data_IF_395897882653
#
_entry.id   IF_395897882653
#
_cell.length_a   1.000
_cell.length_b   1.000
_cell.length_c   1.000
_cell.angle_alpha   90.00
_cell.angle_beta   90.00
_cell.angle_gamma   90.00
#
_symmetry.space_group_name_H-M   'P 1'
#
loop_
_entity.id
_entity.type
_entity.pdbx_description
1 polymer ?
#
# COMPACT_ATOMS: atom_id res chain seq x y z
N UNK A 1 2.45 9.17 11.97
CA UNK A 1 2.87 7.98 11.51
C UNK A 1 4.73 7.76 11.71
N UNK A 2 4.67 6.48 12.08
CA UNK A 2 5.92 5.78 11.93
C UNK A 2 6.85 5.98 10.76
N UNK A 3 8.24 5.50 10.84
CA UNK A 3 9.00 5.61 9.45
C UNK A 3 9.79 4.47 9.35
N UNK A 4 9.64 3.65 9.01
CA UNK A 4 10.45 2.23 8.80
C UNK A 4 11.15 1.99 7.68
N UNK A 5 12.53 2.20 7.86
CA UNK A 5 13.49 2.36 6.77
C UNK A 5 14.69 0.73 7.10
N UNK A 6 15.22 0.17 5.82
CA UNK A 6 16.59 -0.52 5.97
C UNK A 6 17.56 -0.18 6.90
N UNK A 7 17.46 0.98 7.69
CA UNK A 7 18.22 1.14 8.80
C UNK A 7 19.92 1.97 8.33
N UNK A 8 19.85 1.58 6.86
CA UNK A 8 21.28 2.01 6.43
C UNK A 8 21.01 3.87 5.89
N UNK A 9 22.50 4.01 5.11
CA UNK A 9 23.14 5.19 4.95
C UNK A 9 21.71 6.12 3.57
N UNK A 10 22.28 6.90 3.46
CA UNK A 10 21.50 8.24 2.11
C UNK A 10 20.31 8.26 2.45
N UNK A 11 19.12 7.47 1.57
CA UNK A 11 17.99 8.07 1.03
C UNK A 11 16.97 7.31 2.95
N UNK A 12 17.49 6.36 3.33
CA UNK A 12 17.08 5.62 4.84
C UNK A 12 17.85 6.21 5.70
N UNK A 13 18.80 6.84 5.69
CA UNK A 13 19.02 7.63 7.11
C UNK A 13 17.93 9.00 6.65
N UNK A 14 17.88 9.58 5.43
CA UNK A 14 17.43 10.50 5.30
C UNK A 14 15.65 11.25 6.32
N UNK A 15 14.86 9.79 5.91
CA UNK A 15 13.71 9.27 5.89
C UNK A 15 13.79 9.51 7.45
N UNK A 16 14.56 8.69 8.60
CA UNK A 16 14.73 8.68 9.33
C UNK A 16 15.05 9.78 10.22
N UNK A 17 15.46 10.91 9.54
CA UNK A 17 16.25 12.27 9.89
C UNK A 17 15.13 13.03 9.95
N UNK A 18 13.95 13.16 8.81
CA UNK A 18 12.61 13.84 9.04
C UNK A 18 11.87 13.40 9.80
N UNK A 19 11.95 12.28 10.05
CA UNK A 19 10.86 11.28 10.89
C UNK A 19 11.46 12.22 12.56
N UNK A 20 12.57 12.06 12.78
CA UNK A 20 13.18 12.18 14.63
C UNK A 20 13.28 10.39 14.87
N UNK A 21 13.92 10.07 15.67
CA UNK A 21 14.10 8.92 16.24
C UNK A 21 13.22 8.54 16.88
N UNK A 22 12.36 9.16 17.99
CA UNK A 22 11.24 8.26 18.34
C UNK A 22 10.39 7.87 17.13
N UNK A 23 9.96 8.12 15.83
CA UNK A 23 9.02 8.01 15.06
C UNK A 23 9.95 7.19 14.07
N UNK A 24 10.78 6.72 14.27
CA UNK A 24 11.70 5.41 13.34
C UNK A 24 11.97 4.31 13.93
N UNK A 25 12.13 3.06 12.97
CA UNK A 25 12.31 1.71 12.87
C UNK A 25 13.36 1.11 11.94
N UNK A 26 13.99 0.62 12.54
CA UNK A 26 14.97 -0.01 11.84
C UNK A 26 15.05 -1.23 11.78
N UNK A 27 14.92 -1.67 10.09
CA UNK A 27 14.86 -3.03 9.39
C UNK A 27 16.05 -3.21 8.47
N UNK A 28 17.21 -3.82 9.28
CA UNK A 28 18.63 -3.45 8.33
C UNK A 28 18.75 -5.55 7.61
N UNK A 29 19.63 -5.03 6.89
CA UNK A 29 19.98 -7.43 6.96
C UNK A 29 21.51 -7.22 7.40
N UNK A 30 21.71 -8.20 8.22
CA UNK A 30 23.64 -8.29 7.99
C UNK A 30 24.26 -8.59 6.29
N UNK A 31 24.94 -7.76 6.21
CA UNK A 31 25.76 -7.30 5.16
C UNK A 31 27.71 -7.90 5.70
N UNK A 32 28.36 -8.41 5.38
CA UNK A 32 29.80 -8.35 5.23
C UNK A 32 30.40 -7.22 5.53
N UNK A 33 29.82 -6.26 4.92
CA UNK A 33 30.75 -5.23 4.85
C UNK A 33 29.69 -3.74 5.30
N UNK A 34 28.80 -3.64 6.03
CA UNK A 34 27.91 -3.19 6.47
C UNK A 34 27.44 -3.19 7.91
N UNK A 35 28.04 -2.40 8.51
CA UNK A 35 28.80 -3.41 9.66
C UNK A 35 27.61 -2.07 10.94
N UNK A 36 26.76 -1.12 10.67
CA UNK A 36 25.78 -0.41 11.62
C UNK A 36 24.63 -0.03 10.95
N UNK A 37 23.42 0.65 12.01
CA UNK A 37 22.75 1.13 11.90
C UNK A 37 23.17 2.84 11.33
N UNK A 38 22.40 3.37 10.70
CA UNK A 38 22.82 4.73 10.50
C UNK A 38 22.67 5.44 12.10
N UNK A 39 23.57 6.59 12.68
CA UNK A 39 23.63 7.51 13.27
C UNK A 39 22.31 7.78 14.68
N UNK A 40 20.98 7.35 13.67
CA UNK A 40 19.45 8.03 14.19
C UNK A 40 19.09 7.18 15.05
N UNK A 41 19.08 5.48 14.23
CA UNK A 41 18.61 4.95 15.20
C UNK A 41 19.48 3.54 15.89
N UNK A 42 20.66 4.08 16.33
CA UNK A 42 21.92 2.99 16.22
C UNK A 42 21.77 2.85 17.72
N UNK A 43 22.06 1.83 18.51
CA UNK A 43 21.75 1.50 19.82
C UNK A 43 20.08 1.31 20.74
N UNK A 44 19.14 1.87 19.32
CA UNK A 44 17.64 1.77 20.10
C UNK A 44 17.18 0.51 20.00
N UNK A 45 16.63 0.28 20.76
CA UNK A 45 15.47 -1.28 20.91
C UNK A 45 14.18 -1.18 19.41
N UNK A 46 14.08 -0.50 18.72
CA UNK A 46 13.40 -0.34 17.30
C UNK A 46 14.56 -0.58 16.26
N UNK A 47 15.45 -1.07 16.53
CA UNK A 47 16.43 -1.39 15.69
C UNK A 47 16.50 -2.76 15.26
N UNK A 48 16.41 -3.53 14.60
CA UNK A 48 16.02 -5.07 14.29
C UNK A 48 17.28 -5.25 13.31
N UNK A 49 17.99 -6.32 13.26
CA UNK A 49 18.87 -6.80 12.34
C UNK A 49 18.67 -8.36 11.83
N UNK A 50 18.46 -8.42 10.41
CA UNK A 50 17.83 -9.73 10.33
C UNK A 50 18.95 -10.02 9.42
N UNK A 51 18.62 -11.76 9.21
CA UNK A 51 20.05 -12.12 8.77
C UNK A 51 19.49 -13.05 7.41
N UNK A 52 18.46 -12.96 7.00
CA UNK A 52 17.75 -13.08 5.96
C UNK A 52 17.08 -12.41 5.26
N UNK A 53 17.23 -11.95 3.84
CA UNK A 53 16.30 -11.02 3.12
C UNK A 53 14.98 -11.10 2.97
N UNK A 54 14.80 -12.05 3.04
CA UNK A 54 13.03 -12.43 3.06
C UNK A 54 12.03 -12.57 4.26
N UNK A 55 13.19 -12.48 5.04
CA UNK A 55 12.34 -11.70 6.48
C UNK A 55 12.56 -10.58 6.63
N UNK A 56 13.69 -9.91 6.22
CA UNK A 56 13.21 -8.37 6.52
C UNK A 56 12.32 -7.53 5.79
N UNK A 57 12.13 -8.22 4.53
CA UNK A 57 11.41 -7.60 3.61
C UNK A 57 9.94 -8.12 3.90
N UNK A 58 9.17 -9.27 4.22
CA UNK A 58 8.21 -9.52 5.28
C UNK A 58 7.85 -8.10 6.00
N UNK A 59 9.13 -8.12 7.66
CA UNK A 59 8.86 -7.12 8.31
C UNK A 59 8.53 -5.35 7.62
N UNK A 60 9.13 -5.49 6.98
CA UNK A 60 8.68 -4.31 5.95
C UNK A 60 7.76 -3.85 5.44
N UNK A 61 7.20 -4.89 4.80
CA UNK A 61 5.83 -4.84 3.98
C UNK A 61 4.62 -4.95 4.89
N UNK A 62 4.87 -6.05 6.18
CA UNK A 62 3.62 -6.67 6.67
C UNK A 62 3.39 -5.30 7.60
N UNK A 63 4.24 -4.74 8.35
CA UNK A 63 4.19 -3.89 9.34
C UNK A 63 4.49 -2.36 8.98
N UNK A 64 3.71 -2.09 7.67
CA UNK A 64 3.57 -0.92 7.54
C UNK A 64 2.61 -1.03 6.21
N UNK A 65 1.42 0.72 6.56
CA UNK A 65 0.43 0.86 5.78
C UNK A 65 0.98 1.21 4.38
N UNK A 66 2.02 2.30 4.17
CA UNK A 66 1.47 3.20 3.03
C UNK A 66 3.36 2.64 2.79
N UNK A 67 3.91 2.90 1.35
CA UNK A 67 4.73 2.90 0.93
C UNK A 67 5.18 3.97 0.12
N UNK A 68 6.82 4.75 0.46
CA UNK A 68 7.57 5.58 -0.34
C UNK A 68 8.51 4.79 -0.93
N UNK A 69 8.84 4.77 -2.46
CA UNK A 69 9.87 4.58 -3.12
C UNK A 69 10.63 5.46 -4.12
N UNK A 70 11.84 6.13 -3.44
CA UNK A 70 12.67 7.56 -3.92
C UNK A 70 13.58 5.88 -4.89
N UNK A 71 14.58 7.07 -5.55
CA UNK A 71 14.91 6.14 -6.41
C UNK A 71 16.37 5.76 -5.98
N UNK A 72 16.42 4.38 -6.68
CA UNK A 72 17.53 3.41 -6.11
C UNK A 72 18.16 1.92 -7.47
N UNK A 73 18.90 1.59 -6.75
CA UNK A 73 19.86 0.54 -7.62
C UNK A 73 18.62 -1.01 -7.22
N UNK A 74 19.40 -1.79 -7.92
CA UNK A 74 18.37 -3.58 -7.36
C UNK A 74 17.39 -3.68 -5.91
N UNK A 75 18.06 -3.02 -5.06
CA UNK A 75 17.62 -3.51 -3.64
C UNK A 75 16.15 -2.76 -4.04
N UNK A 76 15.95 -1.14 -3.90
CA UNK A 76 14.94 -0.94 -4.27
C UNK A 76 14.07 -1.09 -5.07
N UNK A 77 14.28 -1.48 -6.44
CA UNK A 77 14.01 -2.29 -7.67
C UNK A 77 13.21 -4.01 -6.84
N UNK A 78 13.73 -4.37 -6.46
CA UNK A 78 13.06 -6.01 -5.66
C UNK A 78 12.18 -5.68 -5.02
N UNK A 79 12.53 -4.74 -3.70
CA UNK A 79 11.54 -4.20 -2.46
C UNK A 79 10.19 -3.80 -3.86
N UNK A 80 10.31 -2.76 -4.59
CA UNK A 80 9.38 -2.09 -5.06
C UNK A 80 7.99 -3.04 -6.06
N UNK A 81 9.32 -3.59 -6.58
CA UNK A 81 8.73 -4.83 -7.53
C UNK A 81 7.72 -6.39 -6.84
N UNK A 82 8.01 -6.41 -5.69
CA UNK A 82 7.78 -7.46 -5.08
C UNK A 82 6.47 -7.31 -4.29
N UNK A 83 6.47 -5.48 -3.99
CA UNK A 83 4.97 -4.79 -3.26
C UNK A 83 3.89 -5.02 -4.36
N UNK A 84 4.25 -4.49 -5.19
CA UNK A 84 3.16 -4.43 -6.73
C UNK A 84 2.99 -6.09 -6.76
N UNK A 85 3.74 -6.71 -6.95
CA UNK A 85 3.41 -8.31 -7.02
C UNK A 85 1.96 -8.55 -5.91
N UNK A 86 2.50 -8.58 -4.01
CA UNK A 86 1.60 -8.66 -3.44
C UNK A 86 0.39 -8.00 -3.48
N UNK A 87 0.02 -7.07 -3.91
CA UNK A 87 -1.25 -6.25 -3.93
C UNK A 87 -1.45 -6.87 -5.46
N UNK A 88 -1.05 -6.98 -6.70
CA UNK A 88 -1.61 -7.49 -7.35
C UNK A 88 -2.50 -8.69 -7.52
N UNK A 89 -1.62 -9.24 -6.35
CA UNK A 89 -2.23 -11.28 -6.21
C UNK A 89 -2.90 -11.01 -4.99
N UNK A 90 -3.09 -10.07 -3.87
CA UNK A 90 -3.78 -10.26 -3.23
C UNK A 90 -3.26 -11.08 -1.83
N UNK A 91 -1.89 -10.63 -1.93
CA UNK A 91 -1.07 -11.38 -0.85
C UNK A 91 -0.98 -10.15 0.18
N UNK A 92 -1.16 -8.83 -0.47
CA UNK A 92 -1.13 -7.59 0.37
C UNK A 92 -2.44 -7.26 0.48
N UNK A 93 -2.73 -6.39 1.63
CA UNK A 93 -3.36 -5.30 2.05
C UNK A 93 -3.63 -4.76 0.97
N UNK A 94 -4.71 -4.29 0.71
CA UNK A 94 -4.64 -2.38 -0.40
C UNK A 94 -3.78 -1.78 0.68
N UNK A 95 -3.07 -0.85 0.35
CA UNK A 95 -2.04 0.16 0.29
C UNK A 95 -1.70 0.71 -0.29
N UNK A 96 -1.22 2.38 -0.17
CA UNK A 96 -1.05 3.42 -1.30
C UNK A 96 0.57 3.21 -1.92
N UNK A 97 1.06 2.63 -2.55
CA UNK A 97 2.41 2.88 -2.89
C UNK A 97 2.95 4.01 -3.94
N UNK A 98 3.31 5.04 -3.43
CA UNK A 98 4.03 6.45 -3.87
C UNK A 98 5.60 6.24 -4.55
N UNK A 99 5.37 6.32 -5.78
CA UNK A 99 6.92 6.20 -6.09
C UNK A 99 7.40 7.86 -7.00
N UNK A 100 7.92 8.32 -5.88
CA UNK A 100 8.60 9.83 -5.43
C UNK A 100 9.78 9.96 -6.03
N UNK A 101 9.75 10.71 -7.85
CA UNK A 101 10.48 11.38 -8.12
C UNK A 101 11.41 12.66 -7.31
N UNK A 102 12.92 12.41 -7.49
CA UNK A 102 13.59 13.96 -7.38
C UNK A 102 13.76 15.03 -8.54
N UNK A 103 13.61 16.40 -7.55
CA UNK A 103 13.59 17.39 -8.76
C UNK A 103 14.41 16.99 -9.97
N UNK A 104 13.65 16.98 -11.11
CA UNK A 104 14.50 17.05 -11.86
C UNK A 104 15.28 15.76 -12.57
N UNK A 105 14.58 14.84 -12.09
CA UNK A 105 15.16 13.25 -12.02
C UNK A 105 14.16 12.21 -11.89
N UNK A 106 14.01 11.87 -13.47
CA UNK A 106 12.32 11.09 -13.52
C UNK A 106 12.83 10.00 -13.63
N UNK A 107 13.41 9.36 -12.63
CA UNK A 107 13.44 7.70 -12.63
C UNK A 107 12.45 6.92 -12.48
N UNK A 108 10.99 7.41 -11.67
CA UNK A 108 10.30 6.63 -12.25
C UNK A 108 8.82 6.59 -13.08
N UNK A 109 9.16 8.22 -13.44
CA UNK A 109 8.44 8.15 -14.97
C UNK A 109 8.82 7.12 -15.97
N UNK A 110 10.72 7.20 -16.20
CA UNK A 110 11.18 5.97 -17.22
C UNK A 110 10.58 4.24 -16.99
N UNK A 111 10.66 4.15 -15.34
CA UNK A 111 10.50 2.82 -14.81
C UNK A 111 9.03 2.65 -15.68
N UNK A 112 7.95 3.40 -14.90
CA UNK A 112 6.50 3.58 -15.26
C UNK A 112 5.95 3.41 -16.85
N UNK A 113 6.90 4.54 -17.68
CA UNK A 113 7.22 3.80 -19.23
C UNK A 113 7.13 2.95 -19.70
N UNK A 114 8.50 2.06 -18.82
CA UNK A 114 8.83 0.81 -19.42
C UNK A 114 7.57 -0.09 -18.98
N UNK A 115 6.78 -0.04 -17.65
CA UNK A 115 5.43 -0.85 -17.58
C UNK A 115 4.53 -0.75 -18.61
N UNK A 116 4.30 0.88 -19.33
CA UNK A 116 3.36 1.25 -20.14
C UNK A 116 4.01 0.33 -21.38
N UNK A 117 5.32 0.93 -22.08
CA UNK A 117 4.92 0.42 -23.01
C UNK A 117 5.94 -0.45 -23.29
N UNK A 118 6.48 -1.53 -22.46
CA UNK A 118 6.74 -3.00 -22.48
C UNK A 118 5.92 -4.20 -21.75
N UNK A 119 5.15 -3.84 -20.73
CA UNK A 119 4.49 -5.07 -20.15
C UNK A 119 2.99 -5.05 -20.72
N UNK A 120 2.47 -3.79 -20.39
CA UNK A 120 1.47 -3.92 -20.95
C UNK A 120 0.06 -4.24 -22.08
N UNK A 121 1.37 -4.01 -22.92
CA UNK A 121 0.88 -4.09 -24.39
C UNK A 121 0.95 -5.70 -24.57
N UNK A 122 1.76 -6.46 -23.94
CA UNK A 122 2.30 -8.08 -23.78
C UNK A 122 1.21 -8.49 -22.71
N UNK A 123 0.50 -7.46 -22.47
CA UNK A 123 -0.64 -8.39 -21.31
C UNK A 123 0.16 -9.18 -20.33
N UNK A 124 1.38 -8.50 -19.90
CA UNK A 124 1.87 -9.20 -18.80
C UNK A 124 1.20 -8.21 -16.98
N UNK A 125 0.76 -7.28 -17.64
CA UNK A 125 -0.13 -6.87 -15.97
C UNK A 125 -1.53 -6.46 -17.27
N UNK A 126 -1.99 -5.88 -16.05
CA UNK A 126 -3.71 -5.61 -16.87
C UNK A 126 -3.22 -4.02 -16.91
N UNK A 127 -4.30 -2.91 -17.31
CA UNK A 127 -4.65 -2.05 -17.13
C UNK A 127 -4.93 -1.28 -15.82
N UNK A 128 -5.58 -1.63 -15.23
CA UNK A 128 -6.23 -1.57 -13.67
C UNK A 128 -5.02 -2.13 -12.72
N UNK A 129 -4.04 -2.29 -13.05
CA UNK A 129 -2.61 -3.06 -12.25
C UNK A 129 -1.77 -1.22 -11.99
N UNK A 130 -2.04 -0.63 -12.98
CA UNK A 130 -1.40 0.76 -12.72
C UNK A 130 -2.11 1.82 -11.95
N UNK A 131 -3.38 1.41 -11.30
CA UNK A 131 -3.26 1.70 -9.56
C UNK A 131 -3.03 1.66 -8.77
N UNK A 132 -2.11 0.70 -8.55
CA UNK A 132 -1.94 0.11 -7.32
C UNK A 132 -0.48 0.73 -6.88
N UNK A 133 0.35 2.23 -7.86
CA UNK A 133 1.27 2.98 -7.75
C UNK A 133 0.82 4.21 -7.95
N UNK A 134 1.55 5.11 -7.68
CA UNK A 134 1.39 6.89 -7.92
C UNK A 134 2.74 7.30 -8.50
N UNK A 135 3.42 7.62 -9.24
CA UNK A 135 4.24 8.54 -9.65
C UNK A 135 3.95 9.90 -9.13
N UNK A 136 4.21 10.27 -7.97
CA UNK A 136 4.40 11.22 -7.28
C UNK A 136 5.33 12.55 -7.96
N UNK A 137 5.06 13.88 -8.29
CA UNK A 137 5.81 14.96 -8.79
C UNK A 137 6.47 15.81 -7.70
N UNK A 138 5.96 15.47 -6.45
CA UNK A 138 6.76 16.06 -5.53
C UNK A 138 6.31 15.61 -3.78
N UNK A 139 6.68 16.26 -2.92
CA UNK A 139 6.58 16.04 -1.51
C UNK A 139 5.15 15.86 -1.49
N UNK A 140 4.68 16.95 -1.65
CA UNK A 140 3.11 17.43 -1.06
C UNK A 140 2.14 16.40 -2.13
N UNK A 141 1.77 15.76 -3.48
CA UNK A 141 1.25 14.80 -3.63
C UNK A 141 1.96 13.76 -3.32
N UNK A 142 2.90 13.00 -3.10
CA UNK A 142 3.02 12.30 -2.23
C UNK A 142 2.64 11.77 -0.67
N UNK A 143 2.71 13.09 -0.14
CA UNK A 143 1.71 13.12 1.20
C UNK A 143 0.21 12.99 1.13
N UNK A 144 -0.09 14.03 0.40
CA UNK A 144 -1.66 13.70 -0.22
C UNK A 144 -2.19 12.40 -0.94
N UNK A 145 -1.40 11.61 -1.59
CA UNK A 145 -1.75 9.96 -1.80
C UNK A 145 -2.15 9.36 -0.67
N UNK A 146 -1.17 9.33 0.09
CA UNK A 146 -1.13 8.46 1.41
C UNK A 146 -2.45 8.71 2.20
N UNK A 147 -2.58 10.55 2.59
CA UNK A 147 -3.57 10.91 3.28
C UNK A 147 -4.93 10.57 3.14
N UNK A 148 -5.06 11.05 1.52
CA UNK A 148 -6.47 10.92 0.56
C UNK A 148 -6.74 9.77 1.04
N UNK A 149 -5.90 7.99 0.95
CA UNK A 149 -6.00 6.78 0.54
C UNK A 149 -6.73 6.49 1.95
N UNK A 150 -6.34 7.11 3.05
CA UNK A 150 -6.60 6.80 4.45
C UNK A 150 -8.24 7.29 5.06
N UNK A 151 -8.32 8.86 4.10
CA UNK A 151 -9.55 9.34 4.34
C UNK A 151 -10.96 9.39 4.61
N UNK A 152 -11.61 7.98 4.14
CA UNK A 152 -12.77 7.50 4.41
C UNK A 152 -12.37 5.54 4.31
N UNK A 153 -11.29 5.51 3.63
CA UNK A 153 -11.45 3.81 3.80
C UNK A 153 -10.31 3.68 5.16
N UNK A 154 -10.62 2.51 5.73
CA UNK A 154 -10.15 1.86 7.00
C UNK A 154 -9.23 0.60 6.75
N UNK A 155 -9.71 -0.41 6.25
CA UNK A 155 -9.07 -1.64 5.91
C UNK A 155 -10.12 -2.62 5.72
N UNK A 156 -9.74 -3.61 4.81
CA UNK A 156 -10.49 -4.77 4.03
C UNK A 156 -10.38 -5.83 5.27
N UNK A 157 -11.65 -6.94 4.55
CA UNK A 157 -11.20 -8.26 5.62
C UNK A 157 -12.13 -9.46 4.83
N UNK A 158 -11.29 -10.48 4.76
CA UNK A 158 -12.27 -11.58 4.21
C UNK A 158 -13.22 -12.15 5.07
N UNK A 159 -14.86 -12.23 4.98
CA UNK A 159 -15.37 -13.49 6.13
C UNK A 159 -15.92 -13.99 4.93
N UNK A 160 -15.51 -15.30 5.16
CA UNK A 160 -16.16 -16.36 4.36
C UNK A 160 -15.94 -15.87 2.69
N UNK A 161 -17.31 -15.94 1.96
CA UNK A 161 -16.90 -15.31 0.01
C UNK A 161 -16.68 -13.74 0.43
N UNK A 162 -17.67 -13.18 1.30
CA UNK A 162 -17.63 -11.82 1.17
C UNK A 162 -16.28 -10.64 1.40
N UNK A 163 -15.80 -10.12 0.87
CA UNK A 163 -14.78 -8.73 1.21
C UNK A 163 -15.75 -7.91 2.11
N UNK A 164 -15.11 -7.55 2.75
CA UNK A 164 -15.55 -6.39 3.91
C UNK A 164 -15.20 -5.32 3.45
N UNK A 165 -15.27 -3.82 3.45
CA UNK A 165 -14.74 -2.72 3.19
C UNK A 165 -15.07 -1.94 4.45
N UNK A 166 -14.11 -1.50 5.27
CA UNK A 166 -14.52 -0.62 6.30
C UNK A 166 -13.87 0.67 5.62
N UNK A 167 -15.20 1.48 6.42
CA UNK A 167 -15.13 2.80 6.10
C UNK A 167 -15.29 4.19 7.26
N UNK A 168 -14.59 5.32 7.39
CA UNK A 168 -14.50 6.10 8.37
C UNK A 168 -16.03 7.01 8.67
N UNK A 169 -16.78 6.84 7.47
CA UNK A 169 -18.24 7.70 6.63
C UNK A 169 -18.79 6.82 6.00
N UNK A 170 -20.03 7.24 6.33
CA UNK A 170 -21.65 6.47 5.48
C UNK A 170 -21.43 6.69 4.28
N UNK A 171 -21.27 5.77 3.24
CA UNK A 171 -21.35 5.95 2.07
C UNK A 171 -23.30 6.39 1.34
N UNK A 172 -23.16 7.33 1.06
CA UNK A 172 -24.74 7.88 0.41
C UNK A 172 -24.70 6.94 -0.73
N UNK A 173 -26.37 6.70 -0.59
CA UNK A 173 -26.92 5.65 -1.44
C UNK A 173 -26.53 6.05 -2.98
N UNK A 174 -26.63 7.52 -3.29
CA UNK A 174 -26.43 7.85 -4.96
C UNK A 174 -25.00 7.43 -5.37
N UNK A 175 -24.37 7.48 -4.50
CA UNK A 175 -22.72 7.09 -4.55
C UNK A 175 -22.73 5.70 -4.82
N UNK A 176 -23.16 4.82 -4.37
CA UNK A 176 -23.32 3.50 -3.93
C UNK A 176 -24.08 2.74 -5.29
N UNK A 177 -24.99 3.49 -5.57
CA UNK A 177 -25.36 3.39 -6.89
C UNK A 177 -24.44 3.56 -7.93
N UNK A 178 -23.24 4.69 -8.37
CA UNK A 178 -22.39 4.69 -9.13
C UNK A 178 -21.68 3.37 -8.93
N UNK A 179 -20.89 2.96 -7.73
CA UNK A 179 -20.17 2.11 -7.54
C UNK A 179 -20.38 1.02 -7.93
N UNK A 180 -21.81 0.46 -7.82
CA UNK A 180 -22.40 -0.53 -8.33
C UNK A 180 -22.45 -0.55 -10.08
N UNK A 181 -22.63 0.29 -10.59
CA UNK A 181 -22.92 0.66 -11.77
C UNK A 181 -21.04 0.29 -12.57
N UNK A 182 -19.85 1.17 -12.02
CA UNK A 182 -18.91 1.20 -12.28
C UNK A 182 -18.05 -0.07 -12.31
N UNK A 183 -18.05 -0.91 -10.54
CA UNK A 183 -17.79 -1.45 -10.39
C UNK A 183 -18.43 -3.22 -10.05
N UNK A 184 -19.45 -2.72 -10.85
CA UNK A 184 -20.16 -4.52 -11.25
C UNK A 184 -19.23 -5.78 -11.27
N UNK A 185 -17.95 -5.62 -12.18
CA UNK A 185 -17.21 -6.93 -13.04
C UNK A 185 -16.68 -7.01 -11.61
N UNK A 186 -15.92 -6.19 -10.49
CA UNK A 186 -15.50 -7.07 -9.20
C UNK A 186 -16.34 -8.01 -8.56
N UNK A 187 -18.27 -7.79 -8.55
CA UNK A 187 -18.87 -8.97 -8.57
C UNK A 187 -18.89 -10.12 -8.40
N UNK A 188 -18.60 -11.06 -8.07
CA UNK A 188 -19.03 -12.52 -8.78
C UNK A 188 -20.44 -12.99 -8.57
N UNK A 189 -21.24 -12.57 -7.73
CA UNK A 189 -22.71 -12.34 -7.60
C UNK A 189 -22.83 -10.94 -6.62
N UNK A 190 -24.58 -10.28 -7.21
CA UNK A 190 -24.85 -9.13 -6.77
C UNK A 190 -24.24 -8.08 -6.28
N UNK A 191 -24.60 -7.21 -5.49
CA UNK A 191 -23.74 -5.65 -5.65
C UNK A 191 -23.05 -5.76 -4.74
N UNK A 192 -22.57 -4.79 -4.64
CA UNK A 192 -21.50 -3.77 -3.36
C UNK A 192 -23.11 -3.17 -2.29
N UNK A 193 -22.90 -3.58 -1.02
CA UNK A 193 -24.16 -3.17 -0.25
C UNK A 193 -23.38 -2.83 0.78
N UNK A 194 -24.21 -2.09 1.66
CA UNK A 194 -23.99 -1.55 3.10
C UNK A 194 -24.35 -3.14 4.13
N UNK A 195 -23.50 -3.20 4.85
CA UNK A 195 -23.89 -4.10 6.01
C UNK A 195 -23.80 -3.70 7.95
N UNK A 196 -24.58 -4.01 8.32
CA UNK A 196 -24.06 -4.05 10.23
C UNK A 196 -22.68 -5.16 10.06
N UNK A 197 -21.74 -4.86 11.08
CA UNK A 197 -20.87 -5.86 11.32
C UNK A 197 -20.95 -7.12 11.36
N UNK A 198 -20.56 -8.21 10.70
CA UNK A 198 -20.42 -9.51 11.01
C UNK A 198 -20.20 -10.67 12.12
N UNK A 199 -20.84 -11.66 12.13
CA UNK A 199 -20.88 -12.53 13.62
C UNK A 199 -19.04 -12.42 13.37
N UNK A 200 -18.77 -12.77 12.67
CA UNK A 200 -16.97 -13.16 12.75
C UNK A 200 -16.50 -11.44 13.20
N UNK A 201 -16.57 -10.74 12.78
CA UNK A 201 -16.34 -9.14 13.19
C UNK A 201 -16.82 -9.14 14.34
N UNK A 202 -18.19 -9.26 15.02
CA UNK A 202 -18.82 -9.17 16.68
C UNK A 202 -17.56 -10.05 17.64
N UNK A 203 -17.36 -11.22 17.21
CA UNK A 203 -16.59 -12.16 17.63
C UNK A 203 -15.16 -11.32 18.40
N UNK A 204 -14.57 -11.06 17.00
CA UNK A 204 -13.04 -10.41 17.37
C UNK A 204 -12.85 -8.67 17.75
N UNK A 205 -14.31 -7.97 18.20
CA UNK A 205 -14.40 -6.71 17.92
C UNK A 205 -13.95 -6.06 17.79
N UNK A 206 -13.49 -6.34 16.12
CA UNK A 206 -12.87 -5.69 14.81
C UNK A 206 -13.85 -4.66 14.41
N UNK A 207 -13.03 -3.27 14.87
CA UNK A 207 -14.19 -1.91 14.82
C UNK A 207 -15.40 -2.11 14.49
N UNK A 208 -15.83 -2.26 15.33
CA UNK A 208 -17.30 -2.57 15.15
C UNK A 208 -18.35 -1.18 14.45
N UNK A 209 -17.64 -0.24 15.47
CA UNK A 209 -18.32 1.01 15.53
C UNK A 209 -17.70 1.77 13.75
N UNK A 210 -16.88 1.30 13.07
CA UNK A 210 -16.75 1.50 11.75
C UNK A 210 -17.86 1.78 10.31
N UNK A 211 -18.45 2.28 9.59
CA UNK A 211 -19.44 2.00 8.60
C UNK A 211 -18.54 0.69 7.57
N UNK A 212 -19.43 0.30 6.64
CA UNK A 212 -19.05 -1.49 5.96
C UNK A 212 -19.75 -1.29 4.75
N UNK A 213 -18.99 -1.70 4.17
CA UNK A 213 -19.29 -2.18 2.62
C UNK A 213 -19.11 -3.84 2.20
N UNK A 214 -19.78 -4.69 1.63
CA UNK A 214 -19.64 -6.41 1.42
C UNK A 214 -20.29 -6.62 0.22
N UNK A 215 -19.33 -7.47 -0.51
CA UNK A 215 -19.84 -7.87 -1.81
C UNK A 215 -19.04 -9.16 -2.38
N UNK A 216 -19.28 -10.33 -2.63
CA UNK A 216 -18.44 -11.25 -3.36
C UNK A 216 -17.66 -11.29 -4.29
N UNK A 217 -16.41 -10.71 -4.15
CA UNK A 217 -14.80 -9.95 -4.85
C UNK A 217 -14.86 -11.50 -5.62
N UNK A 218 -14.69 -10.96 -6.66
CA UNK A 218 -13.80 -12.14 -7.73
C UNK A 218 -12.82 -12.57 -7.18
N UNK A 219 -12.02 -11.18 -6.81
CA UNK A 219 -10.38 -12.25 -6.22
C UNK A 219 -9.43 -12.22 -7.65
N UNK A 220 -9.77 -11.19 -8.87
CA UNK A 220 -9.02 -11.70 -9.86
C UNK A 220 -8.60 -10.23 -10.30
N UNK A 221 -9.26 -8.71 -9.98
CA UNK A 221 -8.80 -7.69 -10.20
C UNK A 221 -8.67 -6.44 -9.20
N UNK A 222 -7.22 -6.66 -8.49
CA UNK A 222 -7.14 -6.15 -7.06
C UNK A 222 -6.78 -4.93 -7.80
N UNK A 223 -5.79 -4.09 -9.12
CA UNK A 223 -6.41 -2.87 -9.02
C UNK A 223 -7.24 -2.54 -9.00
N UNK A 224 -8.36 -3.07 -9.93
CA UNK A 224 -9.94 -2.57 -9.83
C UNK A 224 -10.55 -2.39 -8.52
N UNK A 225 -9.95 -3.15 -6.98
CA UNK A 225 -10.35 -3.32 -6.13
C UNK A 225 -9.68 -1.89 -5.67
N UNK A 226 -8.48 -1.39 -6.26
CA UNK A 226 -7.20 -0.02 -5.76
C UNK A 226 -8.31 0.72 -5.95
N UNK A 227 -8.84 1.04 -7.45
CA UNK A 227 -9.47 2.28 -8.25
C UNK A 227 -11.12 2.09 -7.15
N UNK A 228 -11.83 1.51 -6.90
CA UNK A 228 -13.18 1.15 -6.10
C UNK A 228 -12.73 2.23 -4.75
N UNK A 229 -11.37 1.57 -3.98
CA UNK A 229 -11.06 2.55 -2.50
C UNK A 229 -10.70 3.80 -3.14
N UNK A 230 -9.99 4.32 -4.28
CA UNK A 230 -9.91 5.43 -4.66
C UNK A 230 -11.22 6.55 -4.50
N UNK A 231 -12.21 5.57 -5.36
CA UNK A 231 -13.52 6.17 -5.66
C UNK A 231 -14.46 6.46 -4.08
N UNK A 232 -14.13 5.68 -3.22
CA UNK A 232 -14.69 5.51 -1.67
C UNK A 232 -14.11 6.84 -1.02
N UNK A 233 -12.38 7.15 -1.77
CA UNK A 233 -12.07 8.27 -1.15
C UNK A 233 -12.67 9.74 -1.75
N UNK A 234 -12.97 9.21 -2.80
CA UNK A 234 -13.49 11.20 -3.24
C UNK A 234 -14.71 11.67 -2.66
N UNK A 235 -14.78 13.08 -2.72
CA UNK A 235 -16.26 13.03 -1.86
C UNK A 235 -17.65 13.52 -2.86
#
# INVERSE_FOLDING_TARGET
WMVVTGAGPGIMEAGMSGAGREMSIGVSIRLPFETSANPIIAGDEKYVSMRYFFTRKLMLVKESDAFICMPGGFGTLDEMFELLTLLQTGKGNPAPIVLLDLPGDPFWEDVDLFVKNSLLPRKLVSESDLALYHVASGVQDAVDTIKNFYRNYHSTRIVGNLTVIRLREEVAEAKLVKLNQQFAYLSKAGAITKITPTAAEIADKDNLDLYRLAFEFTRRDFGGLRKLIDQLNQQ
#
